data_IF_694243033110
#
_entry.id   IF_694243033110
#
_cell.length_a   1.000
_cell.length_b   1.000
_cell.length_c   1.000
_cell.angle_alpha   90.00
_cell.angle_beta   90.00
_cell.angle_gamma   90.00
#
_symmetry.space_group_name_H-M   'P 1'
#
loop_
_entity.id
_entity.type
_entity.pdbx_description
1 polymer ?
#
# COMPACT_ATOMS: atom_id res chain seq x y z
N UNK A 1 14.28 12.78 9.63
CA UNK A 1 13.82 11.48 9.18
C UNK A 1 12.42 11.34 10.48
N UNK A 2 11.55 11.65 10.08
CA UNK A 2 10.06 11.43 10.68
C UNK A 2 9.73 9.74 10.92
N UNK A 3 10.05 9.68 12.22
CA UNK A 3 9.96 8.33 11.81
C UNK A 3 8.33 7.77 12.16
N UNK A 4 7.58 7.51 10.74
CA UNK A 4 6.46 7.33 10.07
C UNK A 4 5.55 6.19 11.34
N UNK A 5 5.35 6.45 12.29
CA UNK A 5 5.01 5.12 12.97
C UNK A 5 4.19 3.90 12.53
N UNK A 6 4.58 2.71 12.65
CA UNK A 6 4.20 1.26 11.88
C UNK A 6 2.95 1.29 12.65
N UNK A 7 1.89 2.05 12.04
CA UNK A 7 0.67 2.20 12.11
C UNK A 7 0.02 0.28 11.78
N UNK A 8 -0.09 -0.21 12.46
CA UNK A 8 -0.54 -1.79 12.52
C UNK A 8 -0.98 -2.40 10.81
N UNK A 9 0.09 -2.70 10.49
CA UNK A 9 0.09 -3.66 9.34
C UNK A 9 -1.03 -4.73 9.12
N UNK A 10 -2.37 -4.51 9.23
CA UNK A 10 -3.03 -5.50 9.17
C UNK A 10 -3.42 -5.85 7.84
N UNK A 11 -3.21 -7.29 7.70
CA UNK A 11 -3.30 -7.79 6.47
C UNK A 11 -4.41 -7.10 5.61
N UNK A 12 -5.24 -7.05 6.12
CA UNK A 12 -6.51 -6.46 5.41
C UNK A 12 -6.31 -4.73 4.72
N UNK A 13 -5.12 -4.58 5.32
CA UNK A 13 -5.00 -2.66 4.78
C UNK A 13 -3.84 -2.92 3.42
N UNK A 14 -3.12 -3.88 3.50
CA UNK A 14 -3.00 -4.28 1.92
C UNK A 14 -3.56 -5.60 1.44
N UNK A 15 -3.95 -5.51 1.57
CA UNK A 15 -5.42 -6.27 0.38
C UNK A 15 -6.46 -5.06 -0.13
N UNK A 16 -6.51 -4.08 0.87
CA UNK A 16 -7.18 -3.20 0.16
C UNK A 16 -6.63 -2.37 -0.76
N UNK A 17 -5.58 -1.68 -0.51
CA UNK A 17 -4.36 -1.33 -1.68
C UNK A 17 -3.68 -1.95 -2.45
N UNK A 18 -3.96 -3.13 -2.94
CA UNK A 18 -3.80 -3.98 -3.90
C UNK A 18 -4.83 -4.03 -5.00
N UNK A 19 -6.01 -4.42 -4.04
CA UNK A 19 -7.77 -3.68 -4.90
C UNK A 19 -7.40 -2.81 -5.80
N UNK A 20 -7.30 -1.51 -4.76
CA UNK A 20 -7.03 -0.19 -5.25
C UNK A 20 -6.39 -0.01 -6.28
N UNK A 21 -5.15 -0.39 -6.30
CA UNK A 21 -3.89 -0.60 -7.89
C UNK A 21 -4.66 -1.67 -8.96
N UNK A 22 -5.16 -2.73 -8.41
CA UNK A 22 -5.44 -3.15 -9.49
C UNK A 22 -6.87 -2.85 -10.24
N UNK A 23 -8.10 -2.07 -9.36
CA UNK A 23 -8.85 -0.65 -10.29
C UNK A 23 -8.40 0.16 -10.65
N UNK A 24 -6.69 0.28 -10.49
CA UNK A 24 -6.40 1.60 -11.93
C UNK A 24 -5.74 2.80 -11.12
N UNK A 25 -5.80 2.73 -9.69
CA UNK A 25 -5.09 3.57 -9.17
C UNK A 25 -3.58 3.74 -9.05
N UNK A 26 -2.97 4.91 -9.06
CA UNK A 26 -1.06 4.58 -8.84
C UNK A 26 -1.15 4.12 -7.46
N UNK A 27 -0.02 3.73 -7.63
CA UNK A 27 0.92 2.80 -5.99
C UNK A 27 0.88 4.32 -5.05
N UNK A 28 1.37 4.98 -5.47
CA UNK A 28 1.20 6.52 -4.08
C UNK A 28 -0.12 6.93 -3.99
N UNK A 29 -1.11 7.16 -4.62
CA UNK A 29 -2.31 7.43 -4.47
C UNK A 29 -3.15 6.31 -3.65
N UNK A 30 -3.24 5.35 -3.95
CA UNK A 30 -3.96 4.00 -2.97
C UNK A 30 -2.60 3.73 -2.35
N UNK A 31 -1.27 3.47 -1.41
CA UNK A 31 -0.75 3.99 -0.67
C UNK A 31 -0.75 5.01 0.62
N UNK A 32 -1.43 6.44 -0.20
CA UNK A 32 -2.15 7.73 0.42
C UNK A 32 -3.19 7.34 1.16
N UNK A 33 -4.22 6.73 0.63
CA UNK A 33 -5.62 6.10 0.98
C UNK A 33 -5.49 5.31 1.82
N UNK A 34 -4.66 4.85 1.66
CA UNK A 34 -5.03 3.70 3.15
C UNK A 34 -3.77 3.73 4.14
N UNK A 35 -4.18 4.35 5.48
CA UNK A 35 -3.70 5.05 6.16
C UNK A 35 -2.54 3.24 6.91
N UNK A 36 -0.90 3.47 6.55
CA UNK A 36 -0.41 2.81 6.73
C UNK A 36 0.47 1.55 6.31
N UNK A 37 -0.04 1.88 4.77
CA UNK A 37 0.64 1.12 3.89
C UNK A 37 1.94 2.08 3.04
N UNK A 38 3.31 1.41 3.27
CA UNK A 38 3.99 2.38 2.69
C UNK A 38 4.49 2.05 0.95
N UNK A 39 4.28 3.06 0.36
CA UNK A 39 4.01 3.14 -1.43
C UNK A 39 5.66 2.06 -1.90
N UNK A 40 6.43 2.00 -1.50
CA UNK A 40 7.31 0.45 -1.82
C UNK A 40 6.81 -0.48 -1.43
N UNK A 41 6.24 -0.80 -0.12
CA UNK A 41 5.93 -2.17 0.30
C UNK A 41 4.70 -2.76 -1.03
N UNK A 42 3.52 -1.15 -1.33
CA UNK A 42 2.92 -1.80 -1.98
C UNK A 42 3.59 -2.45 -3.58
N UNK A 43 4.41 -1.29 -3.83
CA UNK A 43 5.31 -1.42 -5.76
C UNK A 43 5.82 -2.81 -5.48
N UNK A 44 6.24 -3.40 -4.45
CA UNK A 44 6.66 -4.68 -4.24
C UNK A 44 6.24 -5.84 -4.37
N UNK A 45 4.92 -5.70 -3.79
CA UNK A 45 4.05 -6.48 -3.92
C UNK A 45 3.27 -6.78 -5.42
N UNK A 46 2.62 -5.26 -5.71
CA UNK A 46 2.22 -5.50 -7.24
C UNK A 46 3.04 -5.75 -8.41
N UNK A 47 4.32 -5.63 -7.97
CA UNK A 47 5.54 -6.35 -9.16
C UNK A 47 5.62 -7.68 -8.92
N UNK A 48 5.53 -8.77 -7.55
CA UNK A 48 5.36 -9.93 -7.28
C UNK A 48 4.46 -11.06 -7.80
N UNK A 49 3.01 -10.25 -8.26
CA UNK A 49 2.19 -10.65 -8.54
C UNK A 49 2.03 -10.10 -10.10
N UNK A 50 2.66 -9.76 -11.06
CA UNK A 50 2.73 -9.98 -12.33
C UNK A 50 3.86 -10.07 -13.00
#
# INVERSE_FOLDING_TARGET
>A
MTKTARACYTLEFKQEAMRLVEGGQSIAAAAGSTLGVVEQTLFNRAKAQR
#
